data_IF_592168605817
#
_entry.id   IF_592168605817
#
_cell.length_a   1.000
_cell.length_b   1.000
_cell.length_c   1.000
_cell.angle_alpha   90.00
_cell.angle_beta   90.00
_cell.angle_gamma   90.00
#
_symmetry.space_group_name_H-M   'P 1'
#
loop_
_entity.id
_entity.type
_entity.pdbx_description
1 polymer ?
#
# COMPACT_ATOMS: atom_id res chain seq x y z
N UNK A 1 -9.55 32.96 37.80
CA UNK A 1 -9.04 31.35 37.04
C UNK A 1 -9.87 31.08 36.03
N UNK A 2 -8.88 30.90 34.63
CA UNK A 2 -9.42 30.50 33.48
C UNK A 2 -9.73 29.46 33.62
N UNK A 3 -11.03 29.00 33.23
CA UNK A 3 -11.61 27.15 33.18
C UNK A 3 -10.86 26.79 31.74
N UNK A 4 -9.73 26.04 31.96
CA UNK A 4 -9.21 24.85 30.97
C UNK A 4 -10.33 24.07 30.99
N UNK A 5 -11.65 24.31 29.87
CA UNK A 5 -11.76 23.64 29.77
C UNK A 5 -11.60 22.71 28.30
N UNK A 6 -10.46 21.98 28.44
CA UNK A 6 -10.90 20.50 28.39
C UNK A 6 -10.58 20.49 26.93
N UNK A 7 -9.03 20.56 26.02
CA UNK A 7 -8.74 20.23 25.05
C UNK A 7 -8.86 18.38 24.45
N UNK A 8 -9.79 17.68 25.24
CA UNK A 8 -9.66 16.73 24.83
C UNK A 8 -10.69 16.20 23.39
N UNK A 9 -11.20 16.87 22.70
CA UNK A 9 -12.13 17.17 21.56
C UNK A 9 -11.19 16.99 20.12
N UNK A 10 -10.03 17.66 20.34
CA UNK A 10 -9.68 18.10 19.19
C UNK A 10 -8.26 16.52 18.89
N UNK A 11 -7.57 16.28 20.03
CA UNK A 11 -6.82 14.89 19.62
C UNK A 11 -7.56 13.65 19.18
N UNK A 12 -8.85 13.47 19.72
CA UNK A 12 -9.62 12.15 19.03
C UNK A 12 -10.46 12.96 17.92
N UNK A 13 -10.84 14.29 17.72
CA UNK A 13 -11.51 13.86 16.01
C UNK A 13 -10.14 13.79 14.87
N UNK A 14 -8.61 14.09 15.07
CA UNK A 14 -7.79 14.19 14.33
C UNK A 14 -7.72 12.56 14.10
N UNK A 15 -7.77 11.86 15.42
CA UNK A 15 -7.20 10.23 15.22
C UNK A 15 -8.66 9.84 13.93
N UNK A 16 -9.85 10.22 14.63
CA UNK A 16 -11.28 9.96 13.77
C UNK A 16 -10.93 10.14 12.31
N UNK A 17 -10.45 11.28 12.13
CA UNK A 17 -9.90 12.11 10.72
C UNK A 17 -9.01 10.94 10.07
N UNK A 18 -7.84 9.92 10.77
CA UNK A 18 -6.77 9.45 10.14
C UNK A 18 -6.91 8.03 9.97
N UNK A 19 -8.32 7.47 10.42
CA UNK A 19 -9.04 6.20 10.83
C UNK A 19 -9.67 5.85 9.18
N UNK A 20 -10.02 7.00 8.25
CA UNK A 20 -10.19 6.53 7.09
C UNK A 20 -9.34 6.27 5.94
N UNK A 21 -8.25 7.31 6.15
CA UNK A 21 -7.16 6.85 5.36
C UNK A 21 -6.39 5.81 5.41
N UNK A 22 -5.89 5.52 7.05
CA UNK A 22 -5.61 4.07 7.27
C UNK A 22 -6.37 3.08 6.97
N UNK A 23 -7.70 2.79 6.53
CA UNK A 23 -8.46 1.46 6.30
C UNK A 23 -8.04 1.89 4.69
N UNK A 24 -8.40 2.74 4.15
CA UNK A 24 -8.60 2.89 2.71
C UNK A 24 -7.19 2.63 2.23
N UNK A 25 -5.82 3.33 2.80
CA UNK A 25 -4.83 2.41 2.49
C UNK A 25 -4.26 0.86 2.40
N UNK A 26 -4.91 0.13 3.39
CA UNK A 26 -4.85 -1.24 3.87
C UNK A 26 -5.80 -1.90 3.13
N UNK A 27 -7.35 -1.48 2.73
CA UNK A 27 -7.65 -2.06 1.85
C UNK A 27 -6.82 -2.14 0.07
N UNK A 28 -6.13 -1.32 -0.19
CA UNK A 28 -5.60 -1.12 -1.19
C UNK A 28 -4.50 -1.82 -1.46
N UNK A 29 -3.95 -2.27 -0.65
CA UNK A 29 -2.53 -2.56 -0.24
C UNK A 29 -3.09 -4.49 -0.14
N UNK A 30 -3.68 -4.56 0.34
CA UNK A 30 -4.49 -5.99 0.07
C UNK A 30 -5.04 -6.36 -1.39
N UNK A 31 -5.57 -5.55 -1.65
CA UNK A 31 -5.73 -5.57 -3.76
C UNK A 31 -4.99 -5.87 -3.86
N UNK A 32 -3.80 -5.05 -3.88
CA UNK A 32 -2.45 -5.34 -4.47
C UNK A 32 -2.01 -6.23 -4.39
N UNK A 33 -1.63 -6.95 -3.00
CA UNK A 33 -1.29 -7.96 -2.42
C UNK A 33 -1.89 -9.52 -3.31
N UNK A 34 -3.21 -9.30 -3.45
CA UNK A 34 -3.97 -10.33 -3.86
C UNK A 34 -4.03 -10.67 -5.61
N UNK A 35 -3.67 -9.45 -5.96
CA UNK A 35 -3.31 -9.36 -7.85
C UNK A 35 -1.73 -9.84 -8.03
N UNK A 36 -0.75 -9.63 -6.79
CA UNK A 36 0.54 -10.17 -7.02
C UNK A 36 0.54 -11.49 -6.80
N UNK A 37 -0.37 -12.38 -5.15
CA UNK A 37 -0.34 -13.38 -5.54
C UNK A 37 -1.09 -14.16 -6.48
N UNK A 38 -2.28 -13.21 -7.20
CA UNK A 38 -3.16 -14.30 -8.26
C UNK A 38 -1.51 -14.75 -9.59
N UNK A 39 -0.96 -13.32 -10.05
CA UNK A 39 0.24 -13.35 -11.11
C UNK A 39 0.81 -14.54 -10.93
N UNK A 40 1.39 -14.74 -9.45
CA UNK A 40 2.60 -15.54 -9.08
C UNK A 40 2.05 -17.10 -9.36
N UNK A 41 0.38 -16.76 -8.81
CA UNK A 41 0.07 -18.74 -8.83
C UNK A 41 0.05 -19.37 -9.86
N UNK A 42 -0.68 -18.00 -11.08
CA UNK A 42 -0.74 -18.09 -12.71
C UNK A 42 0.81 -19.03 -13.41
N UNK A 43 1.27 -18.15 -13.11
CA UNK A 43 3.08 -18.75 -13.60
C UNK A 43 3.69 -19.57 -12.87
N UNK A 44 3.40 -19.81 -11.26
CA UNK A 44 3.76 -21.08 -10.93
C UNK A 44 3.14 -22.53 -11.69
N UNK A 45 1.88 -22.28 -11.84
CA UNK A 45 1.16 -22.97 -12.56
C UNK A 45 1.39 -23.20 -13.73
N UNK A 46 1.98 -22.84 -14.37
CA UNK A 46 2.30 -22.84 -15.88
C UNK A 46 3.11 -24.16 -16.44
N UNK A 47 2.86 -25.12 -17.33
CA UNK A 47 3.60 -26.14 -17.55
C UNK A 47 4.71 -25.97 -18.65
N UNK A 48 4.52 -25.03 -19.26
CA UNK A 48 5.49 -24.82 -20.59
C UNK A 48 6.83 -24.16 -19.65
N UNK A 49 7.81 -24.68 -20.15
CA UNK A 49 9.00 -24.63 -19.93
C UNK A 49 9.79 -22.72 -20.70
N UNK A 50 9.54 -22.67 -21.53
CA UNK A 50 9.56 -21.26 -22.46
C UNK A 50 8.99 -20.52 -22.23
N UNK A 51 8.20 -20.36 -21.50
CA UNK A 51 7.08 -19.71 -20.67
C UNK A 51 7.55 -18.99 -19.30
N UNK A 52 7.93 -20.13 -18.65
CA UNK A 52 8.45 -19.98 -17.00
C UNK A 52 10.02 -19.09 -17.46
N UNK A 53 10.89 -19.49 -18.78
CA UNK A 53 11.84 -18.94 -18.65
C UNK A 53 11.72 -17.60 -19.09
N UNK A 54 10.95 -17.33 -19.93
CA UNK A 54 10.55 -15.60 -20.34
C UNK A 54 9.62 -15.01 -19.57
N UNK A 55 9.11 -15.16 -18.76
CA UNK A 55 8.34 -14.60 -17.41
C UNK A 55 9.05 -14.18 -16.22
N UNK A 56 10.27 -15.18 -16.06
CA UNK A 56 11.20 -15.56 -14.92
C UNK A 56 11.28 -14.23 -14.05
N UNK A 57 11.82 -13.42 -14.75
CA UNK A 57 11.99 -11.66 -13.98
C UNK A 57 10.67 -11.11 -13.85
N UNK A 58 9.27 -11.50 -14.04
CA UNK A 58 8.20 -10.72 -13.57
C UNK A 58 8.02 -11.74 -12.45
N UNK A 59 7.72 -13.00 -12.01
CA UNK A 59 7.81 -14.05 -11.46
C UNK A 59 8.69 -13.11 -9.85
N UNK A 60 10.41 -13.20 -10.39
CA UNK A 60 11.12 -12.67 -9.00
C UNK A 60 10.67 -11.57 -9.05
N UNK A 61 10.36 -10.30 -9.64
CA UNK A 61 10.09 -9.31 -9.01
C UNK A 61 8.89 -9.03 -8.53
N UNK A 62 8.04 -9.86 -8.92
CA UNK A 62 6.18 -9.97 -8.17
C UNK A 62 6.39 -10.42 -6.41
N UNK A 63 7.07 -11.69 -6.84
CA UNK A 63 7.51 -12.16 -5.63
C UNK A 63 8.79 -10.77 -4.55
N UNK A 64 9.49 -10.26 -5.06
CA UNK A 64 10.04 -8.94 -3.93
C UNK A 64 9.20 -7.89 -3.76
N UNK A 65 8.23 -7.39 -4.38
CA UNK A 65 6.93 -6.64 -4.14
C UNK A 65 6.66 -6.91 -3.11
N UNK A 66 5.85 -8.49 -3.05
CA UNK A 66 5.60 -9.19 -2.03
C UNK A 66 6.31 -9.05 -0.39
N UNK A 67 7.28 -9.17 -0.81
CA UNK A 67 8.08 -8.64 0.46
C UNK A 67 8.01 -7.44 0.95
N UNK A 68 7.83 -6.49 0.49
CA UNK A 68 7.75 -5.25 1.01
C UNK A 68 6.20 -4.81 1.20
N UNK A 69 5.07 -5.32 0.42
CA UNK A 69 3.88 -5.23 1.27
C UNK A 69 3.64 -5.36 2.10
N UNK A 70 4.02 -6.97 2.23
CA UNK A 70 3.13 -7.67 3.52
C UNK A 70 3.60 -7.20 4.88
N UNK A 71 5.08 -6.58 4.82
CA UNK A 71 4.54 -6.14 6.57
C UNK A 71 4.31 -4.64 7.05
N UNK A 72 4.09 -4.12 5.46
CA UNK A 72 2.93 -2.87 5.50
C UNK A 72 1.62 -3.40 6.12
N UNK A 73 0.89 -4.27 5.28
CA UNK A 73 -0.34 -4.46 5.57
C UNK A 73 -0.45 -5.43 6.98
N UNK A 74 0.47 -5.60 7.77
CA UNK A 74 0.62 -6.28 9.60
C UNK A 74 0.43 -5.52 10.03
N UNK A 75 1.25 -3.89 9.70
CA UNK A 75 1.71 -2.70 9.85
C UNK A 75 0.43 -1.81 10.71
N UNK A 76 -0.55 -1.62 9.18
CA UNK A 76 -1.58 -1.36 9.27
C UNK A 76 -2.78 -1.42 9.89
N UNK A 77 -3.05 -3.37 9.55
CA UNK A 77 -3.68 -3.99 10.72
C UNK A 77 -3.53 -3.95 12.05
N UNK A 78 -2.44 -3.57 12.97
CA UNK A 78 -1.71 -3.42 14.15
C UNK A 78 -2.98 -1.52 14.44
N UNK A 79 -2.35 -1.08 13.38
CA UNK A 79 -2.80 0.69 13.87
C UNK A 79 -4.21 0.94 13.60
N UNK A 80 -5.43 -0.01 12.78
CA UNK A 80 -6.33 -0.58 12.59
C UNK A 80 -7.07 -0.78 14.19
N UNK A 81 -6.69 -1.99 14.54
CA UNK A 81 -7.00 -2.52 16.03
C UNK A 81 -6.53 -1.26 17.01
N UNK A 82 -5.29 -0.35 16.66
CA UNK A 82 -5.04 0.16 17.72
C UNK A 82 -6.15 1.53 17.80
N UNK A 83 -5.90 1.90 16.22
CA UNK A 83 -7.32 3.21 16.50
C UNK A 83 -8.89 2.73 17.17
N UNK A 84 -9.12 1.48 16.84
CA UNK A 84 -10.42 0.96 17.59
C UNK A 84 -10.47 0.87 19.09
N UNK A 85 -9.14 0.49 19.95
CA UNK A 85 -9.13 0.23 21.01
C UNK A 85 -9.29 1.23 21.97
N UNK A 86 -8.48 2.07 21.03
CA UNK A 86 -8.17 3.51 22.20
C UNK A 86 -9.48 4.31 22.74
N UNK A 87 -9.65 3.76 24.44
CA UNK A 87 -10.97 4.71 25.30
C UNK A 87 -10.94 5.96 24.67
N UNK A 88 -12.25 6.70 24.36
CA UNK A 88 -12.10 8.42 24.36
C UNK A 88 -11.88 9.35 25.46
N UNK A 89 -11.38 8.56 26.36
CA UNK A 89 -11.09 9.65 27.66
C UNK A 89 -9.30 9.60 27.47
N UNK A 90 -8.95 8.59 26.60
CA UNK A 90 -7.02 8.30 26.70
C UNK A 90 -6.62 9.78 26.12
N UNK A 91 -5.36 9.81 26.19
CA UNK A 91 -4.69 10.86 24.81
C UNK A 91 -4.17 10.24 24.13
N UNK A 92 -4.72 10.23 22.64
CA UNK A 92 -4.22 9.52 20.95
C UNK A 92 -2.92 10.30 20.46
N UNK A 93 -2.54 11.40 21.45
CA UNK A 93 -1.39 12.03 20.49
C UNK A 93 -0.01 10.78 19.98
N UNK A 94 0.56 10.38 21.33
CA UNK A 94 1.46 9.33 20.55
C UNK A 94 0.94 8.35 19.86
N UNK A 95 -0.29 8.11 19.02
CA UNK A 95 -0.85 7.15 18.17
C UNK A 95 -0.76 7.99 16.68
N UNK A 96 -1.53 9.04 16.92
CA UNK A 96 -1.73 9.69 15.63
C UNK A 96 -0.04 9.86 15.44
N UNK A 97 0.76 10.66 16.04
CA UNK A 97 2.19 10.45 15.62
C UNK A 97 3.16 9.68 15.24
N UNK A 98 2.86 8.45 15.98
CA UNK A 98 2.87 6.84 15.14
C UNK A 98 2.66 6.31 13.62
N UNK A 99 1.00 6.56 13.66
CA UNK A 99 0.70 6.68 11.93
C UNK A 99 0.63 7.23 10.91
N UNK A 100 1.43 8.39 11.77
CA UNK A 100 1.91 9.92 10.34
C UNK A 100 3.30 9.49 10.24
N UNK A 101 3.77 9.15 11.27
CA UNK A 101 5.54 8.65 10.79
C UNK A 101 5.68 7.20 10.08
N UNK A 102 5.09 6.33 10.43
CA UNK A 102 4.59 5.23 9.42
C UNK A 102 4.04 5.31 8.16
N UNK A 103 3.46 6.19 7.52
CA UNK A 103 2.70 6.88 6.45
C UNK A 103 3.67 7.56 5.58
N UNK A 104 5.19 8.30 6.63
CA UNK A 104 6.09 9.41 5.88
C UNK A 104 7.02 7.89 5.53
N UNK A 105 7.28 7.00 6.15
CA UNK A 105 8.39 5.59 5.94
C UNK A 105 7.85 5.19 4.57
N UNK A 106 6.78 5.09 4.87
CA UNK A 106 5.91 4.20 3.80
C UNK A 106 6.36 4.96 2.15
N UNK A 107 6.44 6.25 1.73
CA UNK A 107 6.54 7.06 0.97
C UNK A 107 7.94 6.09 -0.20
N UNK A 108 8.95 5.94 0.63
CA UNK A 108 10.56 5.77 0.14
C UNK A 108 10.30 4.22 -0.18
N UNK A 109 9.30 3.45 0.87
CA UNK A 109 8.96 1.95 0.49
C UNK A 109 7.97 1.90 -0.80
N UNK A 110 7.16 2.84 -1.05
CA UNK A 110 6.25 2.75 -2.21
C UNK A 110 7.24 3.15 -3.09
N UNK A 111 8.03 4.29 -3.36
CA UNK A 111 8.79 4.59 -4.32
C UNK A 111 9.69 2.83 -4.98
N UNK A 112 9.90 2.19 -3.95
CA UNK A 112 10.42 0.92 -4.39
C UNK A 112 9.71 -0.11 -4.93
N UNK A 113 8.39 0.03 -4.57
CA UNK A 113 7.62 -1.02 -4.89
C UNK A 113 6.87 -0.24 -6.55
N UNK A 114 7.29 0.48 -6.66
CA UNK A 114 7.00 1.32 -7.86
C UNK A 114 8.37 0.98 -9.21
N UNK A 115 9.02 1.39 -8.83
CA UNK A 115 10.20 0.71 -9.32
C UNK A 115 10.35 -0.66 -9.99
N UNK A 116 9.81 -1.40 -8.52
CA UNK A 116 9.92 -3.15 -9.10
C UNK A 116 8.41 -3.29 -10.00
N UNK A 117 7.37 -2.39 -9.85
CA UNK A 117 6.28 -3.37 -10.88
C UNK A 117 6.61 -2.60 -11.87
N UNK A 118 7.31 -1.26 -12.22
CA UNK A 118 7.94 -0.77 -13.53
C UNK A 118 8.58 -2.13 -14.25
N UNK A 119 9.34 -2.79 -13.58
CA UNK A 119 10.49 -3.52 -14.28
C UNK A 119 9.66 -4.61 -14.66
N UNK A 120 8.23 -5.08 -13.75
CA UNK A 120 7.66 -6.04 -14.00
C UNK A 120 6.82 -6.24 -15.57
N UNK A 121 6.39 -4.76 -15.72
CA UNK A 121 5.39 -4.65 -16.61
C UNK A 121 6.31 -3.91 -17.92
N UNK A 122 7.46 -3.34 -17.78
CA UNK A 122 8.44 -3.38 -18.76
C UNK A 122 8.98 -5.15 -19.63
N UNK A 123 9.29 -5.97 -18.54
CA UNK A 123 9.79 -6.93 -18.87
C UNK A 123 8.19 -7.98 -19.72
N UNK A 124 6.98 -8.04 -18.93
CA UNK A 124 5.91 -8.78 -19.82
C UNK A 124 5.57 -8.05 -20.97
N UNK A 125 5.91 -6.56 -21.04
CA UNK A 125 5.43 -6.10 -22.61
C UNK A 125 6.71 -6.39 -23.29
N UNK A 126 7.72 -6.66 -23.44
CA UNK A 126 8.80 -7.47 -24.05
C UNK A 126 7.97 -9.05 -24.78
N UNK A 127 7.38 -10.02 -23.79
CA UNK A 127 6.93 -10.81 -24.49
C UNK A 127 6.11 -10.93 -25.64
N UNK A 128 5.99 -11.45 -26.62
CA UNK A 128 5.47 -11.99 -27.26
C UNK A 128 3.91 -12.44 -27.38
N UNK A 129 2.68 -12.32 -26.93
CA UNK A 129 1.79 -12.88 -26.91
C UNK A 129 1.34 -14.19 -27.81
N UNK A 130 1.81 -13.79 -28.78
CA UNK A 130 1.34 -15.06 -30.38
C UNK A 130 2.59 -16.22 -29.99
N UNK A 131 3.77 -16.00 -29.00
CA UNK A 131 4.02 -17.27 -28.65
C UNK A 131 3.61 -18.25 -27.49
N UNK A 132 2.92 -17.60 -26.92
CA UNK A 132 1.86 -18.86 -25.76
C UNK A 132 0.64 -18.91 -26.55
N UNK A 133 0.39 -19.32 -27.64
CA UNK A 133 -1.36 -19.91 -27.88
C UNK A 133 -1.19 -21.56 -26.81
N UNK A 134 -1.67 -21.48 -26.00
CA UNK A 134 -1.89 -22.48 -24.80
C UNK A 134 -3.15 -22.56 -24.26
N UNK A 135 -4.04 -23.65 -24.22
CA UNK A 135 -5.12 -23.72 -23.25
C UNK A 135 -4.50 -23.33 -21.92
N UNK A 136 -4.78 -22.17 -21.60
CA UNK A 136 -4.73 -21.71 -20.44
C UNK A 136 -5.32 -20.04 -19.93
N UNK A 137 -4.09 -19.26 -18.79
CA UNK A 137 -4.62 -18.02 -18.63
C UNK A 137 -3.52 -17.44 -19.60
N UNK A 138 -4.37 -16.41 -20.91
CA UNK A 138 -3.85 -15.78 -21.68
C UNK A 138 -2.61 -14.62 -20.98
N UNK A 139 -1.81 -14.57 -21.92
CA UNK A 139 -0.15 -13.76 -21.29
C UNK A 139 -0.81 -12.25 -21.40
N UNK A 140 -2.39 -11.84 -21.94
CA UNK A 140 -2.82 -10.72 -22.19
C UNK A 140 -3.26 -10.38 -20.35
N UNK A 141 -4.07 -11.83 -19.91
CA UNK A 141 -4.55 -11.24 -18.65
C UNK A 141 -3.92 -11.16 -17.40
N UNK A 142 -2.14 -11.44 -17.52
CA UNK A 142 -1.27 -11.18 -16.97
C UNK A 142 -0.50 -9.92 -17.17
N UNK A 143 -0.66 -9.24 -18.25
CA UNK A 143 -0.22 -8.05 -18.23
C UNK A 143 -1.61 -7.47 -18.02
N UNK A 144 -2.71 -7.34 -18.33
CA UNK A 144 -3.59 -6.53 -17.57
C UNK A 144 -3.19 -6.63 -16.10
N UNK A 145 -3.70 -7.32 -15.49
CA UNK A 145 -3.18 -7.69 -13.93
C UNK A 145 -1.74 -6.78 -13.56
N UNK A 146 -0.77 -7.27 -13.95
CA UNK A 146 0.42 -6.30 -13.71
C UNK A 146 0.35 -4.63 -14.18
N UNK A 147 -0.59 -4.35 -15.10
CA UNK A 147 -1.13 -2.67 -15.56
C UNK A 147 -1.99 -2.31 -14.41
N UNK A 148 -3.00 -3.39 -13.79
CA UNK A 148 -3.60 -3.14 -12.75
C UNK A 148 -3.07 -2.89 -11.20
N UNK A 149 -2.00 -3.30 -11.34
CA UNK A 149 -0.98 -3.43 -9.68
C UNK A 149 -0.39 -1.76 -10.25
N UNK A 150 0.49 -1.97 -11.05
CA UNK A 150 1.44 -0.36 -11.24
C UNK A 150 0.31 0.61 -11.29
N UNK A 151 -1.12 0.92 -11.60
CA UNK A 151 -2.26 1.83 -11.60
C UNK A 151 -2.18 2.01 -10.10
N UNK A 152 -2.78 0.75 -9.42
CA UNK A 152 -3.13 1.35 -8.06
C UNK A 152 -2.14 1.51 -7.12
N UNK A 153 -0.71 0.99 -7.68
CA UNK A 153 0.52 1.72 -6.47
C UNK A 153 0.89 3.34 -6.58
N UNK A 154 0.50 3.60 -7.93
CA UNK A 154 0.85 4.95 -8.49
C UNK A 154 -0.03 5.57 -7.60
N UNK A 155 -1.71 5.32 -7.79
CA UNK A 155 -2.46 6.26 -7.26
C UNK A 155 -2.63 6.45 -5.58
N UNK A 156 -2.31 5.31 -4.54
CA UNK A 156 -1.97 4.84 -3.64
C UNK A 156 -1.08 6.10 -2.71
N UNK A 157 0.40 6.04 -3.92
CA UNK A 157 1.09 7.43 -3.51
C UNK A 157 0.38 8.32 -3.44
N UNK A 158 -0.50 8.77 -4.49
CA UNK A 158 -1.14 10.24 -4.60
C UNK A 158 -2.21 10.45 -3.65
N UNK A 159 -3.11 9.46 -3.40
CA UNK A 159 -3.80 9.75 -2.72
C UNK A 159 -3.91 9.77 -1.02
N UNK A 160 -2.80 9.43 -0.61
CA UNK A 160 -2.61 9.04 1.04
C UNK A 160 -1.39 10.47 1.24
N UNK A 161 -0.33 11.14 0.76
CA UNK A 161 0.09 11.74 0.66
C UNK A 161 -0.99 13.03 0.72
N UNK A 162 -1.40 13.10 -0.40
CA UNK A 162 -2.56 14.13 -0.37
C UNK A 162 -3.41 14.25 1.24
N UNK A 163 -3.82 13.08 1.58
CA UNK A 163 -4.71 13.07 2.69
C UNK A 163 -3.44 13.56 3.71
N UNK A 164 -2.21 13.09 3.96
CA UNK A 164 -1.20 13.61 4.79
C UNK A 164 -1.11 14.88 5.34
N UNK A 165 -0.87 15.59 4.17
CA UNK A 165 -0.62 16.83 3.88
C UNK A 165 -1.73 18.05 4.43
N UNK A 166 -2.81 17.28 3.65
CA UNK A 166 -4.28 18.26 4.35
C UNK A 166 -4.31 17.94 5.84
N UNK A 167 -4.23 16.95 6.15
CA UNK A 167 -4.21 16.93 7.66
C UNK A 167 -3.22 17.40 8.38
N UNK A 168 -1.64 17.57 8.03
CA UNK A 168 -0.78 18.60 8.70
C UNK A 168 -1.15 20.04 8.48
N UNK A 169 -1.83 20.41 7.78
CA UNK A 169 -2.35 21.98 7.36
C UNK A 169 -3.55 21.86 8.53
N UNK A 170 -4.23 21.37 8.09
CA UNK A 170 -5.24 21.42 9.24
C UNK A 170 -4.98 21.35 10.78
N UNK A 171 -3.93 21.00 11.21
CA UNK A 171 -3.63 20.33 12.80
C UNK A 171 -2.22 20.55 12.62
N UNK A 172 -1.56 21.09 12.52
CA UNK A 172 -0.24 21.58 12.67
C UNK A 172 0.70 21.44 14.48
N UNK A 173 -0.32 21.38 15.10
CA UNK A 173 0.50 20.99 16.38
C UNK A 173 0.14 19.57 16.64
N UNK A 174 -0.49 19.01 16.29
CA UNK A 174 -0.22 17.64 16.56
C UNK A 174 0.47 17.02 15.97
N UNK A 175 1.04 17.04 14.52
CA UNK A 175 2.16 16.44 13.43
C UNK A 175 3.40 17.30 13.97
N UNK A 176 3.58 18.36 14.12
CA UNK A 176 4.82 19.31 13.57
C UNK A 176 5.34 19.98 15.05
N UNK A 177 4.92 19.22 16.11
CA UNK A 177 4.96 19.44 17.79
C UNK A 177 6.73 19.12 18.04
N UNK A 178 7.60 19.25 17.50
CA UNK A 178 8.80 18.67 17.53
C UNK A 178 9.53 19.34 16.98
N UNK A 179 9.93 20.49 16.29
CA UNK A 179 11.44 21.34 16.41
C UNK A 179 11.71 22.23 17.55
#
# INVERSE_FOLDING_TARGET
>A
MPNQTISKNNAFQVLTELDKPTKDYFFTLKEIQALHNAVIHFIGNESNPQFKKDIQTVHSVLYGSLQIISPWIDQLDQQIDAIADIAETADPTALIRAIYNDFQHLDVDVQHLKNLIKIANDAILQINPACFNHVGVEISVIQWMISAIKHMTNQLQSDIFSECDVLEQLHPTMFNAGV
#
